data_IF_448508614196
#
_entry.id   IF_448508614196
#
_cell.length_a   1.000
_cell.length_b   1.000
_cell.length_c   1.000
_cell.angle_alpha   90.00
_cell.angle_beta   90.00
_cell.angle_gamma   90.00
#
_symmetry.space_group_name_H-M   'P 1'
#
loop_
_entity.id
_entity.type
_entity.pdbx_description
1 polymer ?
#
# COMPACT_ATOMS: atom_id res chain seq x y z
N UNK A 1 -11.44 81.99 1.59
CA UNK A 1 -12.87 80.40 1.75
C UNK A 1 -12.48 79.03 1.54
N UNK A 2 -12.72 78.95 2.82
CA UNK A 2 -12.02 77.11 2.85
C UNK A 2 -12.72 75.80 1.79
N UNK A 3 -11.60 75.56 1.14
CA UNK A 3 -12.24 74.06 0.36
C UNK A 3 -11.55 73.05 1.13
N UNK A 4 -13.34 72.37 1.76
CA UNK A 4 -13.45 71.06 2.26
C UNK A 4 -12.62 70.31 1.65
N UNK A 5 -11.79 69.31 1.46
CA UNK A 5 -11.19 68.20 0.78
C UNK A 5 -11.77 66.77 1.33
N UNK A 6 -12.90 66.09 1.49
CA UNK A 6 -13.51 65.04 1.75
C UNK A 6 -12.52 64.08 1.33
N UNK A 7 -11.70 63.51 2.61
CA UNK A 7 -11.28 62.24 2.32
C UNK A 7 -12.32 61.20 2.65
N UNK A 8 -12.35 60.45 1.42
CA UNK A 8 -12.60 59.14 0.97
C UNK A 8 -11.91 58.06 1.53
N UNK A 9 -12.10 57.66 2.41
CA UNK A 9 -11.65 55.91 3.00
C UNK A 9 -11.96 55.22 2.13
N UNK A 10 -10.73 54.81 1.68
CA UNK A 10 -10.85 53.42 0.64
C UNK A 10 -10.48 52.37 1.71
N UNK A 11 -11.30 51.83 2.28
CA UNK A 11 -11.36 50.14 2.68
C UNK A 11 -10.85 49.28 1.96
N UNK A 12 -9.66 49.36 2.16
CA UNK A 12 -9.26 48.06 1.45
C UNK A 12 -10.33 46.76 1.95
N UNK A 13 -10.74 46.25 1.52
CA UNK A 13 -11.66 45.11 1.26
C UNK A 13 -9.82 43.36 1.18
N UNK A 14 -10.31 43.44 2.14
CA UNK A 14 -8.95 41.97 1.95
C UNK A 14 -9.56 41.50 1.27
N UNK A 15 -8.36 40.49 -0.06
CA UNK A 15 -8.58 39.72 -0.54
C UNK A 15 -8.90 38.59 0.30
N UNK A 16 -9.47 37.88 0.43
CA UNK A 16 -9.55 36.78 0.51
C UNK A 16 -8.53 35.51 -0.26
N UNK A 17 -7.52 34.90 0.05
CA UNK A 17 -6.62 34.34 -0.21
C UNK A 17 -8.16 32.85 -0.35
N UNK A 18 -8.97 33.27 -1.99
CA UNK A 18 -9.26 32.24 -2.53
C UNK A 18 -8.10 30.82 -3.12
N UNK A 19 -8.32 29.83 -2.00
CA UNK A 19 -7.50 28.72 -1.79
C UNK A 19 -7.95 27.80 -3.70
N UNK A 20 -7.39 28.31 -4.77
CA UNK A 20 -7.68 27.97 -5.87
C UNK A 20 -6.88 26.74 -5.49
N UNK A 21 -8.10 25.18 -5.55
CA UNK A 21 -6.96 24.09 -5.21
C UNK A 21 -6.01 23.95 -6.26
N UNK A 22 -4.62 23.78 -5.32
CA UNK A 22 -3.28 23.63 -6.24
C UNK A 22 -3.25 22.04 -7.13
N UNK A 23 -3.25 22.36 -8.63
CA UNK A 23 -3.52 20.70 -8.87
C UNK A 23 -2.85 19.99 -9.31
N UNK A 24 -2.82 18.64 -9.05
CA UNK A 24 -1.88 17.62 -8.67
C UNK A 24 -1.33 17.56 -9.90
N UNK A 25 0.61 17.23 -9.57
CA UNK A 25 1.05 16.84 -11.23
C UNK A 25 1.33 15.28 -10.68
N UNK A 26 1.13 14.20 -12.32
CA UNK A 26 1.44 13.01 -11.85
C UNK A 26 2.20 12.57 -12.77
N UNK A 27 2.95 11.77 -12.31
CA UNK A 27 4.41 11.25 -13.39
C UNK A 27 3.66 10.05 -14.05
N UNK A 28 2.77 9.06 -13.29
CA UNK A 28 2.09 8.06 -14.48
C UNK A 28 0.84 8.81 -15.26
N UNK A 29 0.91 8.71 -16.69
CA UNK A 29 -0.06 9.10 -17.05
C UNK A 29 -1.48 7.98 -17.22
N UNK A 30 -1.61 7.24 -17.09
CA UNK A 30 -2.64 6.26 -16.66
C UNK A 30 -3.46 6.41 -15.61
N UNK A 31 -1.75 6.22 -14.38
CA UNK A 31 -2.65 7.06 -12.56
C UNK A 31 -3.37 7.97 -12.83
N UNK A 32 -3.14 9.13 -13.52
CA UNK A 32 -3.64 10.26 -13.98
C UNK A 32 -5.29 10.41 -14.01
N UNK A 33 -5.10 9.22 -15.98
CA UNK A 33 -6.19 9.07 -16.20
C UNK A 33 -7.09 8.30 -15.09
N UNK A 34 -6.82 6.84 -14.74
CA UNK A 34 -7.74 6.65 -13.48
C UNK A 34 -8.33 7.27 -12.37
N UNK A 35 -7.53 8.40 -11.98
CA UNK A 35 -7.97 8.95 -10.92
C UNK A 35 -8.69 9.89 -11.60
N UNK A 36 -9.03 10.47 -12.72
CA UNK A 36 -9.51 11.60 -12.92
C UNK A 36 -11.07 11.01 -13.74
N UNK A 37 -11.05 9.81 -14.18
CA UNK A 37 -12.20 9.24 -14.50
C UNK A 37 -13.12 8.86 -12.94
N UNK A 38 -12.61 8.59 -11.76
CA UNK A 38 -13.45 7.94 -10.91
C UNK A 38 -13.53 9.00 -9.56
N UNK A 39 -12.66 10.28 -9.61
CA UNK A 39 -12.64 11.26 -8.47
C UNK A 39 -12.42 12.95 -8.84
N UNK A 40 -12.44 13.26 -10.22
CA UNK A 40 -12.58 14.42 -10.47
C UNK A 40 -14.17 14.73 -10.45
N UNK A 41 -14.90 15.17 -9.26
CA UNK A 41 -15.80 15.54 -8.99
C UNK A 41 -17.11 16.94 -9.50
N UNK A 42 -15.93 17.68 -9.40
CA UNK A 42 -16.42 19.11 -10.50
C UNK A 42 -16.36 19.00 -11.74
N UNK A 43 -15.68 18.07 -12.73
CA UNK A 43 -15.67 17.50 -14.02
C UNK A 43 -14.32 19.09 -14.48
N UNK A 44 -13.85 19.73 -14.17
CA UNK A 44 -12.85 20.20 -14.25
C UNK A 44 -11.54 20.08 -15.03
N UNK A 45 -11.26 18.29 -15.18
CA UNK A 45 -10.22 17.62 -16.08
C UNK A 45 -9.32 17.71 -15.27
N UNK A 46 -9.04 18.17 -13.94
CA UNK A 46 -8.52 18.16 -13.33
C UNK A 46 -8.13 17.59 -11.80
N UNK A 47 -7.32 16.40 -11.16
CA UNK A 47 -7.72 16.45 -9.85
C UNK A 47 -7.18 17.53 -9.12
N UNK A 48 -7.92 17.98 -7.93
CA UNK A 48 -7.56 19.10 -7.20
C UNK A 48 -7.09 18.62 -5.78
N UNK A 49 -6.11 19.04 -4.90
CA UNK A 49 -5.77 18.82 -3.65
C UNK A 49 -6.83 18.42 -2.79
N UNK A 50 -8.33 19.42 -3.01
CA UNK A 50 -9.05 18.88 -2.14
C UNK A 50 -9.77 17.79 -2.34
N UNK A 51 -10.10 17.54 -3.88
CA UNK A 51 -10.49 15.83 -4.36
C UNK A 51 -9.90 15.15 -4.22
N UNK A 52 -8.19 14.82 -3.95
CA UNK A 52 -7.62 13.90 -3.61
C UNK A 52 -7.61 13.68 -2.19
N UNK A 53 -7.53 14.65 -1.27
CA UNK A 53 -8.19 14.93 0.17
C UNK A 53 -9.04 13.88 0.72
N UNK A 54 -10.60 13.85 -0.10
CA UNK A 54 -11.67 13.08 0.16
C UNK A 54 -11.13 11.53 -0.11
N UNK A 55 -10.26 11.18 -0.88
CA UNK A 55 -10.05 9.65 -1.19
C UNK A 55 -9.37 9.24 0.02
N UNK A 56 -10.51 7.69 0.10
CA UNK A 56 -10.14 7.12 1.13
C UNK A 56 -9.60 5.43 0.26
N UNK A 57 -10.24 5.15 -0.85
CA UNK A 57 -10.06 4.04 -1.17
C UNK A 57 -9.40 4.13 -2.68
N UNK A 58 -8.37 3.71 -3.04
CA UNK A 58 -7.86 4.05 -4.36
C UNK A 58 -8.37 2.27 -4.89
N UNK A 59 -9.12 2.08 -5.88
CA UNK A 59 -9.31 0.71 -6.81
C UNK A 59 -8.77 1.06 -8.35
N UNK A 60 -7.64 0.92 -8.61
CA UNK A 60 -7.32 1.41 -9.86
C UNK A 60 -6.57 -0.28 -10.43
N UNK A 61 -7.78 -0.69 -10.37
CA UNK A 61 -6.87 -2.33 -11.33
C UNK A 61 -6.90 -2.67 -12.64
N UNK A 62 -5.89 -2.99 -13.45
CA UNK A 62 -5.92 -3.22 -14.87
C UNK A 62 -5.78 -2.13 -15.44
N UNK A 63 -5.29 -1.03 -14.90
CA UNK A 63 -5.40 0.78 -15.45
C UNK A 63 -4.07 0.78 -16.69
N UNK A 64 -3.30 -0.07 -16.50
CA UNK A 64 -1.82 0.56 -17.41
C UNK A 64 -0.77 1.21 -15.94
N UNK A 65 -0.87 1.41 -15.14
CA UNK A 65 -0.09 1.99 -14.29
C UNK A 65 1.44 1.35 -14.35
N UNK A 66 2.45 2.01 -14.01
CA UNK A 66 3.90 1.52 -13.67
C UNK A 66 4.81 1.94 -12.93
N UNK A 67 3.87 2.85 -12.46
CA UNK A 67 4.74 3.73 -11.49
C UNK A 67 3.66 3.83 -10.09
N UNK A 68 4.28 3.40 -8.67
CA UNK A 68 3.71 4.32 -7.47
C UNK A 68 4.27 5.72 -7.02
N UNK A 69 5.22 6.31 -7.74
CA UNK A 69 5.09 7.68 -7.58
C UNK A 69 4.04 8.54 -7.11
N UNK A 70 2.94 8.29 -7.59
CA UNK A 70 1.71 9.44 -7.27
C UNK A 70 1.17 8.95 -6.04
N UNK A 71 1.29 8.03 -5.52
CA UNK A 71 1.07 7.43 -4.21
C UNK A 71 1.31 8.64 -2.91
N UNK A 72 1.82 9.45 -2.93
CA UNK A 72 2.24 10.56 -2.04
C UNK A 72 1.11 11.62 -2.30
N UNK A 73 0.14 12.00 -3.19
CA UNK A 73 -0.90 12.69 -3.38
C UNK A 73 -1.91 12.32 -2.46
N UNK A 74 -1.93 11.03 -1.76
CA UNK A 74 -3.38 10.56 -1.43
C UNK A 74 -3.28 10.25 -0.05
N UNK A 75 -2.59 11.36 0.70
CA UNK A 75 -2.34 11.59 2.33
C UNK A 75 -3.29 10.79 3.17
N UNK A 76 -5.45 11.14 2.83
CA UNK A 76 -5.62 9.99 3.63
C UNK A 76 -6.47 8.68 3.28
N UNK A 77 -5.40 8.38 2.26
CA UNK A 77 -5.64 6.62 1.59
C UNK A 77 -5.73 5.66 3.03
N UNK A 78 -6.73 4.80 3.35
CA UNK A 78 -6.79 3.43 3.40
C UNK A 78 -6.41 2.38 3.05
N UNK A 79 -7.18 2.26 1.48
CA UNK A 79 -6.80 1.38 0.85
C UNK A 79 -6.66 1.20 -0.67
N UNK A 80 -5.89 0.64 -0.71
CA UNK A 80 -4.67 0.37 -2.38
C UNK A 80 -5.42 -0.50 -3.38
N UNK A 81 -5.45 -0.71 -4.56
CA UNK A 81 -5.53 -1.97 -5.04
C UNK A 81 -5.19 -1.56 -6.08
N UNK A 82 -4.15 -2.38 -6.61
CA UNK A 82 -3.45 -2.03 -7.93
C UNK A 82 -3.15 -3.08 -8.89
N UNK A 83 -4.29 -4.16 -8.69
CA UNK A 83 -3.79 -5.42 -9.09
C UNK A 83 -3.76 -5.50 -10.95
N UNK A 84 -3.16 -6.63 -11.51
CA UNK A 84 -2.96 -6.47 -12.73
C UNK A 84 -2.57 -5.09 -13.16
N UNK A 85 -1.29 -4.36 -13.17
CA UNK A 85 -0.99 -3.24 -13.35
C UNK A 85 0.43 -3.78 -13.80
N UNK A 86 1.46 -3.30 -14.14
CA UNK A 86 2.79 -3.61 -14.82
C UNK A 86 3.61 -2.47 -13.73
N UNK A 87 3.98 -3.01 -12.31
CA UNK A 87 4.67 -1.73 -11.53
C UNK A 87 5.85 -3.10 -11.30
N UNK A 88 6.81 -3.00 -11.91
CA UNK A 88 7.86 -3.96 -11.64
C UNK A 88 8.92 -3.07 -10.18
N UNK A 89 8.88 -2.06 -9.36
CA UNK A 89 9.28 -1.24 -8.70
C UNK A 89 8.53 -0.80 -7.86
N UNK A 90 8.17 -1.10 -6.81
CA UNK A 90 7.05 -0.81 -5.70
C UNK A 90 8.03 0.49 -4.30
N UNK A 91 7.66 1.64 -4.53
CA UNK A 91 7.88 2.08 -2.99
C UNK A 91 6.56 2.65 -2.51
N UNK A 92 6.64 2.41 -1.45
CA UNK A 92 5.36 3.00 -0.39
C UNK A 92 5.77 3.19 0.27
N UNK A 93 5.67 4.78 1.13
CA UNK A 93 6.14 5.45 2.24
C UNK A 93 5.05 6.61 2.93
N UNK A 94 4.73 6.80 4.31
CA UNK A 94 4.23 7.52 4.88
C UNK A 94 3.01 7.95 4.78
N UNK A 95 2.76 6.58 4.20
CA UNK A 95 0.70 6.62 4.55
C UNK A 95 -0.07 6.24 5.47
N UNK A 96 0.40 6.69 6.39
CA UNK A 96 0.13 6.57 8.33
C UNK A 96 -1.53 6.55 8.03
N UNK A 97 -2.57 6.40 6.92
CA UNK A 97 -4.07 5.93 7.25
C UNK A 97 -3.85 4.42 6.72
N UNK A 98 -2.74 4.02 5.78
CA UNK A 98 -3.06 2.98 4.97
C UNK A 98 -3.16 1.34 5.67
N UNK A 99 -4.45 0.88 5.65
CA UNK A 99 -4.49 -0.30 6.04
C UNK A 99 -4.49 -0.97 5.16
N UNK A 100 -4.40 -0.61 4.42
CA UNK A 100 -4.51 -2.51 3.08
C UNK A 100 -3.58 -2.05 1.86
N UNK A 101 -2.91 -2.73 1.33
CA UNK A 101 -1.73 -2.94 0.23
C UNK A 101 -2.28 -3.86 -0.86
N UNK A 102 -2.89 -3.82 -1.83
CA UNK A 102 -3.17 -5.16 -2.62
C UNK A 102 -1.94 -4.51 -4.42
N UNK A 103 -1.18 -5.57 -4.22
CA UNK A 103 -0.76 -5.31 -5.89
C UNK A 103 -0.46 -6.84 -6.49
N UNK A 104 -1.52 -7.54 -6.82
CA UNK A 104 -1.06 -8.79 -7.02
C UNK A 104 -1.20 -9.11 -8.64
N UNK A 105 -0.51 -9.59 -9.59
CA UNK A 105 -0.46 -9.91 -10.66
C UNK A 105 0.36 -8.48 -11.61
N UNK A 106 1.42 -8.06 -10.88
CA UNK A 106 2.23 -6.58 -10.88
C UNK A 106 3.59 -6.49 -11.25
N UNK A 107 3.88 -8.14 -11.72
CA UNK A 107 5.41 -8.19 -12.47
C UNK A 107 6.44 -7.85 -11.35
N UNK A 108 5.66 -7.76 -9.91
CA UNK A 108 6.66 -6.81 -9.06
C UNK A 108 7.74 -8.06 -8.93
N UNK A 109 9.43 -7.24 -8.96
CA UNK A 109 10.89 -7.81 -8.77
C UNK A 109 10.92 -6.87 -7.10
N UNK A 110 11.08 -5.67 -7.05
CA UNK A 110 11.06 -5.31 -5.91
C UNK A 110 10.11 -4.58 -4.98
N UNK A 111 10.14 -4.92 -3.33
CA UNK A 111 8.93 -4.01 -3.04
C UNK A 111 10.06 -3.44 -1.76
N UNK A 112 9.59 -2.31 -1.45
CA UNK A 112 9.97 -1.36 -0.15
C UNK A 112 8.96 -0.85 0.56
N UNK A 113 8.29 -0.98 1.21
CA UNK A 113 7.51 0.02 2.57
C UNK A 113 8.31 0.82 4.13
N UNK A 114 7.82 1.93 4.51
CA UNK A 114 8.46 2.07 5.41
C UNK A 114 7.49 2.98 5.95
N UNK A 115 7.41 2.87 7.20
CA UNK A 115 6.44 3.66 7.87
C UNK A 115 5.01 3.86 7.62
N UNK A 116 4.53 2.49 7.46
CA UNK A 116 3.04 2.23 7.25
C UNK A 116 2.33 1.44 8.32
N UNK A 117 2.58 2.16 9.48
CA UNK A 117 2.23 2.41 11.27
C UNK A 117 0.93 1.49 10.98
N UNK A 118 0.00 1.45 10.42
CA UNK A 118 -1.47 0.61 10.12
C UNK A 118 -1.48 0.08 9.31
N UNK A 119 -0.92 -0.54 8.32
CA UNK A 119 -1.08 -1.45 7.32
C UNK A 119 -1.17 -2.66 8.18
N UNK A 120 -2.30 -3.39 8.13
CA UNK A 120 -3.12 -4.73 8.67
C UNK A 120 -2.67 -5.75 7.24
N UNK A 121 -3.08 -5.18 6.06
CA UNK A 121 -3.74 -6.38 5.03
C UNK A 121 -2.36 -5.96 4.01
N UNK A 122 -1.62 -7.11 3.75
CA UNK A 122 -0.46 -6.84 2.35
C UNK A 122 -1.02 -8.07 1.32
N UNK A 123 -1.14 -7.52 -0.01
CA UNK A 123 -1.40 -8.51 -0.98
C UNK A 123 -0.08 -8.63 -2.11
N UNK A 124 0.80 -9.22 -2.34
CA UNK A 124 1.37 -9.11 -3.33
C UNK A 124 1.93 -10.75 -4.32
N UNK A 125 0.46 -11.84 -4.40
CA UNK A 125 0.60 -12.76 -5.16
C UNK A 125 0.76 -12.91 -6.08
N UNK A 126 1.42 -13.60 -6.90
CA UNK A 126 1.67 -13.47 -8.39
C UNK A 126 2.48 -12.74 -8.79
N UNK A 127 3.63 -12.56 -8.19
CA UNK A 127 4.88 -11.49 -8.45
C UNK A 127 6.24 -12.75 -8.65
N UNK A 128 7.55 -11.36 -8.84
CA UNK A 128 8.28 -12.17 -8.96
C UNK A 128 9.54 -11.60 -8.20
N UNK A 129 8.77 -11.69 -6.89
CA UNK A 129 10.05 -11.66 -6.02
C UNK A 129 10.98 -12.83 -4.96
N UNK A 130 11.81 -12.44 -5.37
CA UNK A 130 12.94 -13.26 -4.67
C UNK A 130 13.66 -12.90 -3.30
N UNK A 131 13.00 -11.79 -2.94
CA UNK A 131 13.32 -11.70 -1.47
C UNK A 131 12.56 -10.48 -1.09
N UNK A 132 11.83 -10.11 -0.09
CA UNK A 132 10.68 -9.12 0.86
C UNK A 132 11.62 -8.54 1.82
N UNK A 133 11.59 -7.11 2.11
CA UNK A 133 12.04 -6.53 3.03
C UNK A 133 10.88 -6.03 3.82
N UNK A 134 10.13 -6.33 5.12
CA UNK A 134 9.05 -5.57 5.15
C UNK A 134 9.30 -4.54 6.90
N UNK A 135 10.16 -4.14 7.06
CA UNK A 135 10.65 -3.88 8.09
C UNK A 135 9.77 -2.27 8.06
N UNK A 136 9.59 -2.01 9.30
CA UNK A 136 8.37 -0.82 9.59
C UNK A 136 7.04 -0.94 9.58
N UNK A 137 6.61 -2.09 9.34
CA UNK A 137 5.04 -2.66 9.34
C UNK A 137 4.98 -3.35 10.13
N UNK A 138 4.61 -3.15 11.51
CA UNK A 138 4.58 -3.91 12.47
C UNK A 138 3.37 -4.61 12.90
N UNK A 139 2.00 -4.00 11.97
CA UNK A 139 0.38 -4.09 12.58
C UNK A 139 0.39 -5.39 11.41
N UNK A 140 1.04 -5.88 10.54
CA UNK A 140 0.31 -6.97 9.69
C UNK A 140 -0.28 -8.13 10.03
N UNK A 141 -1.54 -8.46 9.62
CA UNK A 141 -2.46 -9.48 10.12
C UNK A 141 -2.78 -10.35 9.15
N UNK A 142 -2.72 -10.01 7.74
CA UNK A 142 -2.38 -11.03 6.58
C UNK A 142 -1.46 -10.67 5.80
N UNK A 143 -1.03 -11.36 5.64
CA UNK A 143 0.29 -11.23 4.77
C UNK A 143 0.04 -12.48 3.79
N UNK A 144 0.08 -12.20 2.10
CA UNK A 144 0.38 -13.01 1.00
C UNK A 144 0.65 -12.84 0.06
N UNK A 145 1.91 -13.99 -0.37
CA UNK A 145 2.79 -13.55 -0.97
C UNK A 145 2.84 -14.87 -1.90
N UNK A 146 1.88 -15.84 -2.12
CA UNK A 146 1.95 -16.81 -3.11
C UNK A 146 2.27 -16.71 -4.15
N UNK A 147 2.98 -18.17 -4.64
CA UNK A 147 3.19 -17.66 -6.81
C UNK A 147 4.21 -16.69 -6.82
N UNK A 148 5.64 -16.47 -5.72
CA UNK A 148 6.62 -15.68 -6.13
C UNK A 148 7.98 -16.56 -6.08
N UNK A 149 9.06 -16.07 -5.59
CA UNK A 149 10.51 -16.98 -6.07
C UNK A 149 11.02 -16.68 -4.90
N UNK A 150 10.49 -16.75 -3.76
CA UNK A 150 11.07 -16.31 -2.29
C UNK A 150 11.47 -17.46 -2.03
N UNK A 151 12.89 -17.61 -1.19
CA UNK A 151 13.91 -18.41 -0.58
C UNK A 151 13.52 -18.22 0.70
N UNK A 152 13.85 -17.09 1.49
CA UNK A 152 13.78 -16.92 2.82
C UNK A 152 12.56 -15.90 2.84
N UNK A 153 12.18 -15.96 4.36
CA UNK A 153 11.66 -14.95 4.82
C UNK A 153 11.08 -14.55 5.77
N UNK A 154 11.73 -13.14 6.63
CA UNK A 154 11.95 -13.36 8.03
C UNK A 154 10.39 -12.66 8.44
N UNK A 155 9.76 -13.27 9.70
CA UNK A 155 8.59 -12.99 9.99
C UNK A 155 8.57 -12.51 11.75
N UNK A 156 9.52 -12.07 12.41
CA UNK A 156 10.03 -12.02 13.85
C UNK A 156 9.22 -10.78 14.08
N UNK A 157 8.88 -9.63 13.45
CA UNK A 157 8.25 -8.43 14.05
C UNK A 157 6.78 -8.59 14.11
N UNK A 158 6.00 -9.68 12.99
CA UNK A 158 4.63 -9.74 12.93
C UNK A 158 3.78 -10.74 14.37
N UNK A 159 4.18 -9.86 15.58
CA UNK A 159 3.42 -10.42 16.54
C UNK A 159 1.63 -10.65 16.12
N UNK A 160 0.96 -9.94 15.67
CA UNK A 160 0.03 -10.29 15.60
C UNK A 160 -0.62 -10.67 14.08
N UNK A 161 0.47 -10.89 13.42
CA UNK A 161 0.15 -12.06 12.09
C UNK A 161 -1.12 -13.61 12.59
N UNK A 162 -2.20 -13.17 11.79
CA UNK A 162 -3.19 -14.19 11.93
C UNK A 162 -3.30 -15.27 10.70
N UNK A 163 -2.46 -14.69 9.78
CA UNK A 163 -3.00 -15.70 8.32
C UNK A 163 -2.05 -15.13 7.20
N UNK A 164 -0.95 -16.24 7.21
CA UNK A 164 0.27 -16.09 5.98
C UNK A 164 0.25 -16.96 4.80
N UNK A 165 -0.04 -17.10 4.03
CA UNK A 165 0.24 -17.47 2.94
C UNK A 165 1.43 -17.21 2.01
N UNK A 166 2.35 -18.31 2.27
CA UNK A 166 3.55 -18.37 0.91
C UNK A 166 3.71 -19.46 0.08
N UNK A 167 2.60 -20.07 -0.50
CA UNK A 167 2.24 -21.01 -1.39
C UNK A 167 3.29 -20.76 -2.69
N UNK A 168 3.54 -21.75 -3.14
CA UNK A 168 4.38 -21.37 -4.58
C UNK A 168 5.36 -20.95 -4.80
N UNK A 169 6.72 -20.91 -3.44
CA UNK A 169 7.45 -20.23 -3.54
C UNK A 169 8.87 -21.00 -3.45
N UNK A 170 10.30 -20.43 -2.94
CA UNK A 170 11.33 -21.76 -3.07
C UNK A 170 11.87 -21.85 -1.54
N UNK A 171 10.96 -21.44 -0.70
CA UNK A 171 11.33 -21.95 0.53
C UNK A 171 11.68 -23.20 1.11
N UNK A 172 12.54 -23.47 2.15
CA UNK A 172 13.22 -24.72 2.14
C UNK A 172 12.41 -25.01 3.94
N UNK A 173 12.31 -23.93 4.43
CA UNK A 173 12.30 -23.69 6.14
C UNK A 173 11.64 -22.12 6.31
N UNK A 174 10.81 -22.24 7.08
CA UNK A 174 9.91 -21.24 7.88
C UNK A 174 10.01 -21.27 9.67
N UNK A 175 10.45 -20.00 9.74
CA UNK A 175 10.61 -19.32 11.07
C UNK A 175 9.02 -19.10 11.53
N UNK A 176 8.14 -19.71 12.30
CA UNK A 176 7.16 -18.58 12.97
C UNK A 176 7.17 -18.84 14.18
N UNK A 177 8.35 -18.49 14.92
CA UNK A 177 8.24 -19.31 16.76
C UNK A 177 7.65 -17.46 17.21
N UNK A 178 7.93 -16.65 16.54
CA UNK A 178 8.01 -15.31 16.80
C UNK A 178 6.15 -14.57 16.38
N UNK A 179 5.57 -15.22 16.07
CA UNK A 179 4.03 -15.03 15.56
C UNK A 179 2.96 -15.75 16.21
N UNK A 180 3.07 -15.67 17.73
CA UNK A 180 1.76 -16.43 18.57
C UNK A 180 0.44 -16.09 18.01
N UNK A 181 0.33 -14.89 17.03
CA UNK A 181 -1.02 -14.80 16.72
C UNK A 181 -1.32 -15.71 15.68
N UNK A 182 -0.23 -16.73 15.07
CA UNK A 182 -0.30 -17.00 13.85
C UNK A 182 -1.45 -18.48 13.81
N UNK A 183 -2.55 -18.52 12.58
CA UNK A 183 -3.63 -19.35 13.08
C UNK A 183 -3.63 -20.17 11.63
N UNK A 184 -3.70 -19.37 10.45
CA UNK A 184 -3.15 -20.22 9.24
C UNK A 184 -2.18 -20.05 8.44
N UNK A 185 -0.86 -21.18 8.61
CA UNK A 185 -0.19 -21.36 7.86
C UNK A 185 -0.37 -21.92 6.10
N UNK A 186 -0.74 -21.37 4.87
CA UNK A 186 -0.08 -22.28 3.81
C UNK A 186 1.19 -22.02 3.48
N UNK A 187 1.69 -23.25 3.01
CA UNK A 187 3.52 -23.31 2.86
C UNK A 187 3.11 -24.24 1.50
N UNK A 188 2.09 -24.23 0.44
CA UNK A 188 2.17 -25.92 -0.47
C UNK A 188 3.05 -25.20 -1.49
N UNK A 189 3.86 -26.20 -2.27
CA UNK A 189 4.28 -25.84 -3.11
C UNK A 189 6.06 -25.26 -3.13
N UNK A 190 6.22 -25.09 -1.66
CA UNK A 190 7.56 -24.70 -0.97
C UNK A 190 8.02 -26.54 -1.26
N UNK A 191 9.33 -26.41 -0.67
CA UNK A 191 10.74 -27.41 0.02
C UNK A 191 10.40 -27.78 1.32
N UNK A 192 8.99 -27.45 2.26
CA UNK A 192 9.76 -27.48 3.36
C UNK A 192 8.85 -28.87 4.02
N UNK A 193 9.70 -29.56 4.75
CA UNK A 193 9.31 -31.11 5.23
C UNK A 193 8.66 -30.11 6.85
N UNK A 194 7.84 -31.18 7.93
CA UNK A 194 6.79 -30.83 8.76
C UNK A 194 8.71 -30.43 10.20
N UNK A 195 9.78 -31.64 10.08
CA UNK A 195 10.91 -30.76 10.72
C UNK A 195 11.50 -29.73 10.42
N UNK A 196 11.30 -28.31 9.37
CA UNK A 196 12.12 -27.42 9.16
C UNK A 196 10.85 -26.01 9.17
N UNK A 197 9.79 -26.36 10.16
CA UNK A 197 8.48 -25.58 10.40
C UNK A 197 8.99 -25.20 12.16
N UNK A 198 10.03 -24.28 11.83
CA UNK A 198 10.48 -23.45 13.79
C UNK A 198 8.95 -23.10 14.15
N UNK A 199 8.29 -23.51 15.40
CA UNK A 199 7.60 -22.98 15.87
C UNK A 199 7.63 -23.18 17.38
N UNK A 200 6.98 -21.78 17.69
CA UNK A 200 6.32 -21.79 19.23
C UNK A 200 5.60 -22.79 19.60
N UNK A 201 5.63 -22.91 20.95
CA UNK A 201 5.44 -24.49 21.86
C UNK A 201 3.88 -24.39 22.24
N UNK A 202 3.23 -22.96 22.32
CA UNK A 202 2.02 -22.28 22.65
C UNK A 202 1.03 -21.90 21.24
N UNK A 203 1.68 -22.52 20.31
CA UNK A 203 1.16 -21.95 18.81
C UNK A 203 0.59 -23.10 18.22
N UNK A 204 -1.21 -23.35 17.89
CA UNK A 204 -1.85 -23.90 17.18
C UNK A 204 -2.20 -23.39 15.65
N UNK A 205 -1.24 -24.03 15.07
CA UNK A 205 -1.21 -23.57 13.69
C UNK A 205 -1.96 -24.50 12.67
N UNK A 206 -2.90 -24.09 12.07
CA UNK A 206 -3.46 -24.84 10.93
C UNK A 206 -2.07 -24.55 10.07
N UNK A 207 -1.49 -25.79 8.97
CA UNK A 207 -0.37 -26.23 8.16
C UNK A 207 -0.97 -26.56 7.42
N UNK A 208 -0.91 -26.12 5.96
CA UNK A 208 -1.36 -26.13 5.11
C UNK A 208 0.16 -26.97 3.61
N UNK A 209 0.40 -27.92 3.46
CA UNK A 209 1.08 -28.42 2.22
C UNK A 209 2.78 -28.58 2.43
N UNK A 210 3.06 -28.60 4.05
CA UNK A 210 4.01 -29.28 4.59
C UNK A 210 4.75 -30.76 3.44
N UNK A 211 5.61 -30.88 3.18
CA UNK A 211 6.37 -32.05 3.35
C UNK A 211 5.91 -32.96 4.40
N UNK A 212 5.92 -34.21 4.34
CA UNK A 212 6.31 -35.58 5.22
C UNK A 212 8.00 -35.23 5.65
#
# INVERSE_FOLDING_TARGET
MMKIKIFTTVCLISGLPFFYGQTLEFKDKNFEKAVLENFDVNKNGVLESTEAGMITNLFLVKKGITTTEDLHLFKNVKMIVLDDNMIPNIVVNNLDQLELFSCTQCKISSFKAENLKNLTSLYLDNNLLESISLTGIPKIDQLTLSLNQLKTINLLQFKVLRKLNVEHNKLQQIDISGNSALQTLNIAGNKIRKTDIKKSTKAEVTIFGAEE
#
